data_IF_248067221661
#
_entry.id   IF_248067221661
#
_cell.length_a   1.000
_cell.length_b   1.000
_cell.length_c   1.000
_cell.angle_alpha   90.00
_cell.angle_beta   90.00
_cell.angle_gamma   90.00
#
_symmetry.space_group_name_H-M   'P 1'
#
loop_
_entity.id
_entity.type
_entity.pdbx_description
1 polymer ?
#
# COMPACT_ATOMS: atom_id res chain seq x y z
N UNK A 1 0.84 31.86 -14.88
CA UNK A 1 0.88 32.40 -16.14
C UNK A 1 1.09 31.49 -17.36
N UNK A 2 0.57 30.70 -18.47
CA UNK A 2 0.96 29.63 -19.27
C UNK A 2 2.42 30.25 -19.92
N UNK A 3 3.36 28.70 -19.37
CA UNK A 3 4.45 29.07 -19.91
C UNK A 3 4.39 28.31 -21.55
N UNK A 4 5.29 28.67 -22.68
CA UNK A 4 5.65 28.66 -23.67
C UNK A 4 6.09 27.61 -23.82
N UNK A 5 5.33 25.96 -24.59
CA UNK A 5 5.97 24.84 -24.71
C UNK A 5 7.57 24.53 -26.06
N UNK A 6 6.78 25.41 -26.78
CA UNK A 6 7.70 25.01 -27.62
C UNK A 6 7.59 26.82 -28.66
N UNK A 7 8.23 27.09 -29.34
CA UNK A 7 8.72 28.43 -30.41
C UNK A 7 9.28 27.54 -31.44
N UNK A 8 8.74 28.23 -32.63
CA UNK A 8 8.89 27.72 -34.05
C UNK A 8 8.08 28.06 -34.88
N UNK A 9 8.16 27.17 -36.29
CA UNK A 9 7.83 27.66 -37.50
C UNK A 9 6.85 26.89 -37.84
N UNK A 10 5.68 27.03 -37.79
CA UNK A 10 4.61 25.83 -39.07
C UNK A 10 4.90 26.25 -40.33
N UNK A 11 5.21 25.43 -40.84
CA UNK A 11 5.52 25.42 -42.71
C UNK A 11 3.89 24.31 -42.78
N UNK A 12 3.95 24.98 -44.65
CA UNK A 12 3.11 24.40 -45.03
C UNK A 12 3.48 24.74 -46.71
N UNK A 13 3.89 23.96 -47.50
CA UNK A 13 4.49 24.44 -48.99
C UNK A 13 5.87 25.05 -48.94
N UNK A 14 5.44 26.23 -49.07
CA UNK A 14 6.82 27.51 -49.31
C UNK A 14 5.89 28.94 -48.04
N UNK A 15 5.11 28.76 -46.96
CA UNK A 15 4.70 29.58 -46.05
C UNK A 15 5.45 28.86 -44.84
N UNK A 16 5.73 30.23 -44.41
CA UNK A 16 6.49 29.86 -42.97
C UNK A 16 6.13 30.71 -41.67
N UNK A 17 4.86 30.17 -40.91
CA UNK A 17 4.24 31.45 -39.92
C UNK A 17 4.94 30.85 -38.55
N UNK A 18 5.43 31.82 -37.77
CA UNK A 18 6.57 32.04 -36.23
C UNK A 18 4.65 31.71 -35.57
N UNK A 19 4.84 30.67 -34.66
CA UNK A 19 3.80 29.99 -33.90
C UNK A 19 4.85 29.69 -32.55
N UNK A 20 3.76 30.24 -31.26
CA UNK A 20 3.97 29.76 -29.94
C UNK A 20 3.15 28.93 -29.30
N UNK A 21 3.62 27.57 -29.23
CA UNK A 21 2.70 26.82 -28.43
C UNK A 21 2.93 26.38 -26.95
N UNK A 22 1.23 26.83 -26.31
CA UNK A 22 0.90 26.53 -25.11
C UNK A 22 0.49 25.76 -24.53
N UNK A 23 0.39 24.88 -23.26
CA UNK A 23 -0.20 23.69 -22.90
C UNK A 23 -1.23 24.19 -22.55
N UNK A 24 -2.60 23.90 -22.65
CA UNK A 24 -3.95 24.27 -22.49
C UNK A 24 -4.06 23.68 -20.90
N UNK A 25 -3.65 22.69 -20.50
CA UNK A 25 -4.00 21.54 -19.69
C UNK A 25 -2.85 21.43 -18.59
N UNK A 26 -2.26 21.61 -17.06
CA UNK A 26 -1.36 20.99 -16.22
C UNK A 26 -2.05 19.82 -15.41
N UNK A 27 -1.44 19.10 -15.61
CA UNK A 27 -1.99 17.67 -14.85
C UNK A 27 -1.18 18.37 -13.04
N UNK A 28 -1.85 18.72 -12.12
CA UNK A 28 -1.45 18.95 -10.83
C UNK A 28 -0.76 17.32 -10.17
N UNK A 29 0.18 17.45 -9.54
CA UNK A 29 0.85 16.29 -9.54
C UNK A 29 0.01 16.25 -7.63
N UNK A 30 -0.58 15.44 -6.98
CA UNK A 30 -0.86 15.40 -5.56
C UNK A 30 0.39 14.75 -5.27
N UNK A 31 1.42 15.45 -4.48
CA UNK A 31 2.23 14.58 -3.62
C UNK A 31 1.82 13.98 -2.29
N UNK A 32 2.05 12.71 -2.63
CA UNK A 32 1.45 12.12 -1.61
C UNK A 32 2.86 11.11 -0.19
N UNK A 33 2.82 11.61 0.82
CA UNK A 33 3.65 11.20 1.64
C UNK A 33 3.73 9.35 2.05
N UNK A 34 4.56 8.62 1.88
CA UNK A 34 4.39 7.35 2.55
C UNK A 34 4.08 7.23 3.85
N UNK A 35 3.15 6.65 4.24
CA UNK A 35 2.57 6.23 5.89
C UNK A 35 2.77 4.75 5.91
N UNK A 36 3.26 4.62 7.19
CA UNK A 36 3.23 3.38 7.94
C UNK A 36 2.18 3.35 8.73
N UNK A 37 1.25 2.42 8.32
CA UNK A 37 0.28 1.93 9.49
C UNK A 37 0.72 0.91 10.56
N UNK A 38 0.78 0.84 11.61
CA UNK A 38 0.84 -0.23 12.49
C UNK A 38 -0.68 -1.05 12.33
N UNK A 39 -0.21 -2.54 12.46
CA UNK A 39 -1.31 -3.38 12.35
C UNK A 39 -2.31 -3.24 13.76
N UNK A 40 -3.56 -3.21 13.89
CA UNK A 40 -4.49 -3.15 14.88
C UNK A 40 -3.94 -4.63 15.57
N UNK A 41 -3.62 -4.62 16.59
CA UNK A 41 -3.27 -5.99 17.65
C UNK A 41 -4.22 -7.15 17.12
N UNK A 42 -3.92 -8.19 16.82
CA UNK A 42 -4.76 -9.51 16.57
C UNK A 42 -5.47 -9.77 17.95
N UNK A 43 -6.77 -9.95 17.94
CA UNK A 43 -7.54 -10.35 18.98
C UNK A 43 -7.06 -11.59 19.06
N UNK A 44 -6.37 -11.76 20.54
CA UNK A 44 -5.92 -13.14 20.99
C UNK A 44 -7.31 -14.02 21.21
N UNK A 45 -7.81 -14.62 20.59
CA UNK A 45 -8.39 -15.93 21.02
C UNK A 45 -8.37 -15.93 22.83
N UNK A 46 -9.39 -15.42 23.24
CA UNK A 46 -9.38 -16.26 24.34
C UNK A 46 -9.97 -17.61 24.35
N UNK A 47 -8.84 -18.36 24.21
CA UNK A 47 -9.24 -19.79 24.48
C UNK A 47 -9.73 -20.24 25.75
N UNK A 48 -11.14 -20.48 25.69
CA UNK A 48 -11.91 -20.73 27.24
C UNK A 48 -11.52 -21.99 27.74
N UNK A 49 -10.86 -22.20 28.84
CA UNK A 49 -10.07 -23.26 29.03
C UNK A 49 -11.19 -24.19 29.49
N UNK A 50 -11.37 -25.75 28.61
CA UNK A 50 -11.71 -26.57 27.94
C UNK A 50 -11.66 -27.44 29.58
N UNK A 51 -12.45 -26.99 30.49
CA UNK A 51 -12.44 -27.52 32.07
C UNK A 51 -12.89 -29.07 31.66
N UNK A 52 -11.86 -30.07 31.25
CA UNK A 52 -11.92 -31.46 31.30
C UNK A 52 -12.21 -31.56 32.31
N UNK A 53 -13.39 -31.77 32.94
CA UNK A 53 -13.44 -32.77 34.05
C UNK A 53 -13.81 -33.79 33.48
N UNK A 54 -13.01 -34.74 33.24
CA UNK A 54 -12.42 -36.31 33.31
C UNK A 54 -13.97 -36.93 34.28
N UNK A 55 -14.78 -37.24 33.40
CA UNK A 55 -16.02 -38.05 34.27
C UNK A 55 -15.27 -39.47 34.64
N UNK A 56 -15.11 -39.56 36.10
CA UNK A 56 -14.24 -40.48 37.05
C UNK A 56 -15.23 -41.96 36.90
N UNK A 57 -14.63 -43.18 35.69
CA UNK A 57 -15.66 -44.07 35.05
C UNK A 57 -14.72 -44.92 36.20
N UNK A 58 -14.88 -45.42 37.36
CA UNK A 58 -15.23 -45.98 38.85
C UNK A 58 -16.71 -45.57 39.20
N UNK A 59 -17.66 -46.15 38.94
CA UNK A 59 -17.79 -47.84 39.87
C UNK A 59 -19.11 -48.25 39.08
N UNK A 60 -19.67 -48.95 38.26
CA UNK A 60 -20.71 -49.61 38.07
C UNK A 60 -20.55 -51.07 38.54
N UNK A 61 -21.12 -51.03 40.16
CA UNK A 61 -21.86 -52.08 40.34
C UNK A 61 -22.62 -51.38 41.78
N UNK A 62 -24.11 -51.19 41.79
CA UNK A 62 -25.03 -51.80 42.36
C UNK A 62 -26.50 -51.28 42.13
N UNK A 63 -27.64 -52.31 41.99
CA UNK A 63 -28.79 -52.11 41.89
C UNK A 63 -29.46 -51.50 43.40
N UNK A 64 -30.34 -50.66 43.24
CA UNK A 64 -31.29 -50.50 43.82
C UNK A 64 -32.36 -49.61 44.04
N UNK A 65 -33.77 -49.81 43.19
CA UNK A 65 -34.68 -49.14 43.31
C UNK A 65 -35.16 -48.59 44.66
N UNK A 66 -35.87 -47.19 44.67
CA UNK A 66 -36.88 -46.37 45.66
C UNK A 66 -38.00 -45.63 44.40
N UNK A 67 -38.79 -45.52 44.80
CA UNK A 67 -40.03 -44.27 45.14
C UNK A 67 -40.47 -43.90 45.52
N UNK A 68 -39.51 -42.35 45.38
CA UNK A 68 -40.54 -41.14 46.11
C UNK A 68 -40.40 -39.82 45.59
N UNK A 69 -41.11 -39.43 44.56
CA UNK A 69 -41.11 -38.10 43.88
C UNK A 69 -40.85 -36.88 44.50
N UNK A 70 -39.70 -36.44 44.36
CA UNK A 70 -39.67 -34.82 44.90
C UNK A 70 -38.66 -33.92 43.90
N UNK A 71 -39.49 -33.40 43.06
CA UNK A 71 -38.58 -32.05 41.58
C UNK A 71 -38.84 -30.79 42.43
N UNK A 72 -37.88 -30.37 43.20
CA UNK A 72 -37.34 -28.96 43.75
C UNK A 72 -36.85 -28.29 42.59
N UNK A 73 -37.67 -27.42 41.94
CA UNK A 73 -37.13 -26.62 40.93
C UNK A 73 -36.72 -25.66 41.61
N UNK A 74 -34.75 -25.67 41.58
CA UNK A 74 -33.97 -23.98 42.49
C UNK A 74 -33.46 -23.53 40.78
N UNK A 75 -35.08 -22.53 40.76
CA UNK A 75 -34.75 -21.35 40.10
C UNK A 75 -34.88 -20.13 40.52
N UNK A 76 -33.85 -19.96 41.73
CA UNK A 76 -32.86 -19.10 42.02
C UNK A 76 -31.51 -18.96 42.05
N UNK A 77 -30.91 -17.94 41.08
CA UNK A 77 -29.44 -17.67 41.41
C UNK A 77 -29.19 -17.39 39.80
N UNK A 78 -29.58 -16.91 38.74
CA UNK A 78 -29.05 -16.34 37.55
C UNK A 78 -29.57 -15.25 37.32
N UNK A 79 -28.16 -14.72 38.17
CA UNK A 79 -28.05 -13.14 37.89
C UNK A 79 -27.40 -12.69 36.44
N UNK A 80 -28.24 -12.55 35.93
CA UNK A 80 -27.88 -11.53 34.88
C UNK A 80 -26.67 -11.09 34.77
N UNK A 81 -25.95 -12.02 33.48
CA UNK A 81 -24.76 -11.25 33.52
C UNK A 81 -24.51 -9.91 33.08
N UNK A 82 -24.09 -9.20 32.96
CA UNK A 82 -23.90 -7.41 32.83
C UNK A 82 -23.35 -7.82 30.68
N UNK A 83 -24.51 -7.27 30.38
CA UNK A 83 -24.74 -7.41 29.03
C UNK A 83 -23.38 -6.88 28.32
N UNK A 84 -22.30 -7.43 27.70
CA UNK A 84 -21.25 -7.79 26.77
C UNK A 84 -21.05 -6.01 26.56
N UNK A 85 -20.69 -5.15 26.75
CA UNK A 85 -20.19 -3.52 26.11
C UNK A 85 -20.05 -3.38 24.70
N UNK A 86 -21.12 -2.40 24.47
CA UNK A 86 -20.61 -2.57 22.94
C UNK A 86 -19.46 -2.01 22.40
N UNK A 87 -18.98 -3.13 21.55
CA UNK A 87 -17.58 -2.93 21.07
C UNK A 87 -17.43 -1.12 20.43
N UNK A 88 -16.50 -0.80 21.19
CA UNK A 88 -16.20 0.50 20.63
C UNK A 88 -15.07 0.30 19.65
N UNK A 89 -15.38 0.85 18.42
CA UNK A 89 -14.38 1.09 17.16
C UNK A 89 -13.04 1.50 17.68
N UNK A 90 -12.01 0.44 17.72
CA UNK A 90 -10.71 0.52 18.13
C UNK A 90 -10.10 1.86 16.88
N UNK A 91 -9.70 2.82 18.10
CA UNK A 91 -9.60 4.44 17.66
C UNK A 91 -8.21 3.67 16.51
N UNK A 92 -8.09 4.24 15.15
CA UNK A 92 -7.22 3.88 14.42
C UNK A 92 -5.28 4.06 14.98
N UNK A 93 -4.19 3.47 15.40
CA UNK A 93 -3.42 3.49 15.07
C UNK A 93 -2.65 5.07 14.42
N UNK A 94 -2.11 5.96 15.34
CA UNK A 94 -1.54 7.25 14.13
C UNK A 94 -0.93 6.96 13.28
N UNK A 95 -0.96 7.29 11.99
CA UNK A 95 0.01 7.27 11.07
C UNK A 95 1.16 7.74 11.08
N UNK A 96 2.69 7.02 10.52
CA UNK A 96 3.38 7.32 10.55
C UNK A 96 4.76 7.88 9.47
N UNK A 97 5.28 8.85 9.23
CA UNK A 97 6.41 8.83 7.61
C UNK A 97 7.17 7.85 7.58
N UNK A 98 7.64 7.48 6.50
CA UNK A 98 8.52 6.24 6.27
C UNK A 98 9.88 7.02 5.20
N UNK A 99 10.69 7.08 5.89
CA UNK A 99 12.31 7.45 5.24
C UNK A 99 12.34 5.72 4.62
N UNK A 100 13.23 6.38 3.48
CA UNK A 100 13.77 5.15 2.57
C UNK A 100 14.99 5.27 2.17
N UNK A 101 15.46 3.99 2.61
CA UNK A 101 16.74 3.67 2.57
C UNK A 101 17.37 3.11 1.08
N UNK A 102 18.47 3.37 0.88
CA UNK A 102 18.88 1.61 -0.42
C UNK A 102 20.01 1.47 0.19
N UNK A 103 20.28 -0.23 0.41
CA UNK A 103 20.57 -1.51 0.53
C UNK A 103 21.15 -2.31 -0.49
N UNK A 104 22.76 -2.10 -0.07
CA UNK A 104 23.17 -3.10 -1.39
C UNK A 104 22.82 -4.25 -1.59
N UNK A 105 22.94 -4.49 -2.51
CA UNK A 105 22.37 -6.30 -3.23
C UNK A 105 23.47 -7.18 -2.78
N UNK A 106 23.09 -8.02 -1.62
CA UNK A 106 23.64 -8.92 -0.70
C UNK A 106 24.48 -8.52 0.06
N UNK A 107 24.36 -7.40 0.82
CA UNK A 107 24.77 -6.91 2.34
C UNK A 107 23.73 -6.00 2.90
N UNK A 108 23.85 -6.28 3.93
CA UNK A 108 22.57 -5.48 4.64
C UNK A 108 23.33 -3.87 4.84
N UNK A 109 24.13 -3.27 3.99
CA UNK A 109 25.08 -1.82 4.13
C UNK A 109 23.98 -1.32 3.72
N UNK A 110 23.46 -0.06 4.94
CA UNK A 110 22.76 1.35 4.20
C UNK A 110 23.91 1.94 3.01
N UNK A 111 23.16 2.31 1.83
CA UNK A 111 23.99 3.20 1.13
C UNK A 111 23.76 4.61 1.25
N UNK A 112 24.71 5.36 1.46
CA UNK A 112 23.88 6.83 0.69
C UNK A 112 23.59 7.31 0.17
N UNK A 113 22.42 8.25 -0.55
CA UNK A 113 22.10 8.45 -2.00
C UNK A 113 22.83 9.46 -2.54
N UNK A 114 24.15 9.63 -2.11
CA UNK A 114 24.99 9.91 -3.10
C UNK A 114 26.08 8.92 -3.74
N UNK A 115 26.21 7.66 -3.52
CA UNK A 115 26.33 6.74 -3.71
C UNK A 115 25.99 5.83 -4.86
N UNK A 116 24.38 6.44 -5.18
CA UNK A 116 23.05 5.67 -6.27
C UNK A 116 23.54 6.18 -7.41
N UNK A 117 23.83 5.43 -7.95
CA UNK A 117 24.14 5.47 -9.76
C UNK A 117 22.83 5.59 -10.42
N UNK A 118 22.34 5.92 -11.38
CA UNK A 118 21.61 4.96 -12.55
C UNK A 118 22.76 4.93 -13.47
N UNK A 119 22.17 3.50 -13.59
CA UNK A 119 22.73 2.18 -14.45
C UNK A 119 21.46 1.62 -15.79
N UNK A 120 21.78 1.55 -16.76
CA UNK A 120 20.90 0.73 -17.35
C UNK A 120 21.58 -1.01 -17.75
N UNK A 121 20.96 -1.67 -17.64
CA UNK A 121 21.49 -3.24 -17.68
C UNK A 121 21.01 -3.33 -19.32
N UNK A 122 22.72 -3.94 -19.92
CA UNK A 122 23.05 -4.13 -21.30
C UNK A 122 22.47 -5.72 -21.18
N UNK A 123 23.26 -6.15 -20.13
CA UNK A 123 23.23 -7.74 -20.35
C UNK A 123 22.71 -8.01 -18.77
N UNK A 124 22.86 -9.30 -18.20
CA UNK A 124 22.63 -9.99 -17.33
C UNK A 124 23.81 -9.70 -16.22
N UNK A 125 23.38 -8.86 -15.34
CA UNK A 125 24.63 -8.51 -14.54
C UNK A 125 25.79 -7.34 -14.70
N UNK A 126 25.15 -6.82 -15.55
CA UNK A 126 26.38 -5.87 -16.25
C UNK A 126 25.71 -4.42 -16.85
N UNK A 127 25.80 -3.36 -15.79
CA UNK A 127 24.99 -1.96 -16.00
C UNK A 127 26.39 -1.40 -16.70
N UNK A 128 25.98 -0.14 -17.71
CA UNK A 128 26.61 1.00 -17.58
C UNK A 128 25.76 2.12 -17.28
N UNK A 129 26.48 3.37 -16.58
CA UNK A 129 25.89 4.01 -16.21
C UNK A 129 25.72 5.02 -17.04
N UNK A 130 24.20 5.67 -16.99
CA UNK A 130 23.74 6.77 -18.17
C UNK A 130 23.71 7.91 -17.72
N UNK A 131 24.36 8.78 -17.93
CA UNK A 131 24.68 10.62 -17.23
C UNK A 131 23.70 11.24 -18.49
N UNK A 132 23.03 12.36 -17.57
CA UNK A 132 21.92 13.13 -18.03
C UNK A 132 22.75 13.44 -19.42
N UNK A 133 23.76 13.79 -19.49
CA UNK A 133 24.27 14.57 -20.49
C UNK A 133 23.80 13.80 -21.99
N UNK A 134 24.72 12.49 -21.79
CA UNK A 134 24.61 11.50 -22.78
C UNK A 134 23.11 11.34 -23.20
N UNK A 135 21.95 11.28 -22.07
CA UNK A 135 20.66 11.34 -22.53
C UNK A 135 19.64 12.36 -23.20
N UNK A 136 21.14 13.40 -22.96
CA UNK A 136 20.39 14.75 -24.05
C UNK A 136 20.91 14.78 -25.39
N UNK A 137 22.12 14.23 -25.62
CA UNK A 137 22.83 14.03 -26.65
C UNK A 137 21.98 12.72 -27.88
N UNK A 138 21.36 11.84 -26.86
CA UNK A 138 20.75 10.95 -27.97
C UNK A 138 19.20 11.52 -27.96
N UNK A 139 18.55 12.71 -27.88
CA UNK A 139 17.53 12.66 -27.54
C UNK A 139 17.50 13.92 -29.23
N UNK A 140 16.57 13.40 -29.89
CA UNK A 140 16.34 14.70 -30.99
C UNK A 140 16.28 16.26 -30.39
N UNK A 141 16.88 16.72 -31.51
CA UNK A 141 17.06 18.03 -30.93
C UNK A 141 15.55 18.31 -31.63
N UNK A 142 14.57 19.12 -30.63
CA UNK A 142 13.09 19.49 -30.75
C UNK A 142 13.38 20.23 -31.79
N UNK A 143 12.59 20.05 -33.09
CA UNK A 143 12.66 20.51 -34.23
C UNK A 143 12.26 21.99 -34.31
N UNK A 144 12.95 23.01 -34.64
CA UNK A 144 12.22 24.42 -34.82
C UNK A 144 10.99 24.55 -35.32
N UNK A 145 11.01 23.56 -36.34
CA UNK A 145 10.15 23.53 -37.45
C UNK A 145 8.99 22.55 -37.50
N UNK A 146 7.60 22.68 -37.50
CA UNK A 146 6.79 22.15 -37.83
C UNK A 146 6.31 21.97 -39.24
N UNK A 147 6.15 20.78 -39.76
CA UNK A 147 5.74 21.00 -41.31
C UNK A 147 4.19 19.90 -41.12
N UNK A 148 2.96 20.96 -41.95
CA UNK A 148 1.86 20.43 -42.17
C UNK A 148 1.69 19.25 -43.21
N UNK A 149 1.37 18.27 -42.99
CA UNK A 149 1.52 17.41 -44.25
C UNK A 149 -0.08 17.32 -44.79
N UNK A 150 -0.92 17.49 -43.93
CA UNK A 150 -2.28 17.32 -44.63
C UNK A 150 -3.11 18.01 -43.22
N UNK A 151 -4.60 18.52 -43.89
CA UNK A 151 -5.72 19.25 -43.50
C UNK A 151 -6.82 17.98 -42.96
N UNK A 152 -7.13 17.62 -42.17
CA UNK A 152 -8.17 16.55 -41.88
C UNK A 152 -9.74 17.54 -41.62
N UNK A 153 -10.82 16.69 -41.54
CA UNK A 153 -11.87 17.27 -41.58
C UNK A 153 -12.76 16.79 -40.65
#
# INVERSE_FOLDING_TARGET
MATTVWRGFVTFGLISIPVRLFRAARSERVSLRRLYRAAPPLRQSVEEPVSHSVPDYAERDHLLSDSSGQRRTRLEGLKAAPAPEPIRPATPAPLTPVQQVSIRKGTDEILPDRSVVKGYEYEKDRFVVVEREELKSIAPKTATEMEIHEFVK
#
